data_IF_423064927949
#
_entry.id   IF_423064927949
#
_cell.length_a   1.000
_cell.length_b   1.000
_cell.length_c   1.000
_cell.angle_alpha   90.00
_cell.angle_beta   90.00
_cell.angle_gamma   90.00
#
_symmetry.space_group_name_H-M   'P 1'
#
loop_
_entity.id
_entity.type
_entity.pdbx_description
1 polymer ?
#
# COMPACT_ATOMS: atom_id res chain seq x y z
N UNK A 1 -9.26 6.71 -18.00
CA UNK A 1 -10.05 5.45 -16.87
C UNK A 1 -9.97 5.19 -15.56
N UNK A 2 -11.16 5.00 -15.14
CA UNK A 2 -11.22 5.38 -13.59
C UNK A 2 -10.26 4.82 -12.37
N UNK A 3 -10.26 5.54 -11.00
CA UNK A 3 -9.63 4.75 -10.93
C UNK A 3 -10.08 3.27 -10.19
N UNK A 4 -11.25 3.09 -9.83
CA UNK A 4 -11.65 1.92 -9.54
C UNK A 4 -10.66 0.81 -10.96
N UNK A 5 -10.94 0.84 -11.67
CA UNK A 5 -10.18 -0.11 -13.04
C UNK A 5 -8.83 -0.03 -12.70
N UNK A 6 -8.32 1.24 -12.21
CA UNK A 6 -6.70 0.93 -12.46
C UNK A 6 -6.23 0.09 -10.97
N UNK A 7 -7.06 0.51 -9.95
CA UNK A 7 -7.01 -0.48 -8.99
C UNK A 7 -7.23 -2.20 -8.88
N UNK A 8 -8.45 -2.24 -9.55
CA UNK A 8 -8.63 -3.49 -10.22
C UNK A 8 -7.61 -4.34 -11.17
N UNK A 9 -7.13 -3.28 -11.53
CA UNK A 9 -6.05 -4.39 -12.85
C UNK A 9 -4.64 -4.11 -11.97
N UNK A 10 -4.28 -3.60 -10.84
CA UNK A 10 -3.54 -3.54 -10.37
C UNK A 10 -3.65 -5.13 -9.40
N UNK A 11 -4.70 -4.96 -8.97
CA UNK A 11 -4.73 -6.31 -8.03
C UNK A 11 -4.77 -7.14 -8.85
N UNK A 12 -5.24 -7.87 -9.96
CA UNK A 12 -4.79 -8.93 -10.81
C UNK A 12 -3.97 -9.24 -11.21
N UNK A 13 -2.97 -8.15 -11.21
CA UNK A 13 -1.52 -8.02 -11.97
C UNK A 13 -0.73 -8.22 -10.50
N UNK A 14 -1.15 -7.98 -9.50
CA UNK A 14 0.14 -8.15 -8.13
C UNK A 14 -0.50 -9.40 -7.16
N UNK A 15 -1.63 -10.49 -7.41
CA UNK A 15 -2.15 -11.44 -7.62
C UNK A 15 -1.94 -12.72 -7.97
N UNK A 16 -1.84 -11.95 -9.66
CA UNK A 16 -2.14 -13.41 -10.32
C UNK A 16 -0.72 -13.94 -10.56
N UNK A 17 -0.47 -14.51 -9.58
CA UNK A 17 1.52 -15.60 -9.35
C UNK A 17 1.20 -17.34 -10.18
N UNK A 18 1.79 -17.81 -10.38
CA UNK A 18 1.64 -19.35 -11.03
C UNK A 18 1.71 -20.21 -10.29
N UNK A 19 2.41 -20.43 -8.76
CA UNK A 19 2.80 -20.79 -7.59
C UNK A 19 2.36 -20.29 -6.50
N UNK A 20 1.91 -21.00 -5.63
CA UNK A 20 1.61 -20.12 -3.78
C UNK A 20 2.81 -20.25 -3.55
N UNK A 21 4.34 -20.33 -3.57
CA UNK A 21 4.67 -20.46 -3.36
C UNK A 21 5.91 -18.57 -3.63
N UNK A 22 5.57 -18.99 -4.56
CA UNK A 22 5.67 -17.40 -5.28
C UNK A 22 5.29 -16.05 -4.72
N UNK A 23 3.74 -15.96 -4.50
CA UNK A 23 2.89 -15.18 -3.70
C UNK A 23 3.64 -15.29 -2.43
N UNK A 24 3.77 -16.15 -1.60
CA UNK A 24 4.29 -15.97 -0.31
C UNK A 24 5.11 -15.57 -0.09
N UNK A 25 6.28 -15.92 -0.94
CA UNK A 25 7.85 -15.54 -1.08
C UNK A 25 7.26 -13.79 -1.18
N UNK A 26 6.55 -13.37 -1.86
CA UNK A 26 6.56 -11.90 -2.23
C UNK A 26 5.99 -11.35 -0.92
N UNK A 27 4.89 -11.81 -0.20
CA UNK A 27 4.62 -11.67 1.30
C UNK A 27 5.28 -11.26 2.20
N UNK A 28 6.66 -12.63 2.62
CA UNK A 28 7.32 -12.20 2.97
C UNK A 28 8.57 -11.57 3.13
N UNK A 29 8.72 -10.79 1.61
CA UNK A 29 9.90 -10.20 1.40
C UNK A 29 9.25 -8.70 1.58
N UNK A 30 8.18 -8.43 1.57
CA UNK A 30 7.20 -7.53 2.16
C UNK A 30 7.29 -7.13 3.41
N UNK A 31 6.88 -7.77 4.12
CA UNK A 31 7.01 -8.34 5.58
C UNK A 31 7.88 -7.71 6.43
N UNK A 32 9.58 -8.20 5.61
CA UNK A 32 10.61 -8.10 6.14
C UNK A 32 10.82 -6.74 5.76
N UNK A 33 10.56 -6.55 4.40
CA UNK A 33 11.22 -4.52 4.19
C UNK A 33 10.62 -3.91 5.04
N UNK A 34 9.16 -4.10 5.64
CA UNK A 34 8.01 -3.09 6.14
C UNK A 34 8.64 -3.39 7.85
N UNK A 35 9.47 -4.63 8.21
CA UNK A 35 9.57 -4.47 9.83
C UNK A 35 11.40 -4.37 9.51
N UNK A 36 12.15 -4.00 8.30
CA UNK A 36 13.32 -3.22 8.74
C UNK A 36 13.74 -1.87 8.91
N UNK A 37 12.42 -1.57 7.47
CA UNK A 37 11.84 -0.06 8.06
C UNK A 37 11.31 0.21 9.20
N UNK A 38 11.14 -0.28 9.89
CA UNK A 38 10.24 0.39 11.46
C UNK A 38 11.88 0.28 12.86
N UNK A 39 12.39 0.16 12.20
CA UNK A 39 14.09 0.52 13.28
C UNK A 39 13.63 2.07 13.59
N UNK A 40 12.92 2.84 12.91
CA UNK A 40 12.53 4.01 13.54
C UNK A 40 10.89 3.80 13.75
N UNK A 41 10.00 3.54 14.72
CA UNK A 41 8.70 3.19 14.85
C UNK A 41 7.95 4.95 14.68
N UNK A 42 8.28 6.02 14.49
CA UNK A 42 7.69 7.19 14.04
C UNK A 42 8.01 7.60 12.71
N UNK A 43 9.14 6.98 11.58
CA UNK A 43 9.10 7.05 10.67
C UNK A 43 8.32 7.42 9.76
N UNK A 44 7.16 6.61 9.56
CA UNK A 44 6.24 6.54 8.77
C UNK A 44 5.43 7.62 8.99
N UNK A 45 5.05 8.60 9.72
CA UNK A 45 4.32 9.58 10.64
C UNK A 45 5.01 10.86 9.27
N UNK A 46 6.83 10.62 9.35
CA UNK A 46 7.48 11.39 8.78
C UNK A 46 7.08 11.06 7.24
N UNK A 47 7.04 10.54 6.57
CA UNK A 47 7.09 9.69 5.14
C UNK A 47 4.92 9.78 4.74
N UNK A 48 4.49 9.98 6.01
CA UNK A 48 3.09 10.17 5.32
C UNK A 48 2.93 12.22 5.27
N UNK A 49 3.70 12.73 6.13
CA UNK A 49 3.53 14.15 5.81
C UNK A 49 4.57 14.56 4.72
N UNK A 50 5.75 13.92 4.07
CA UNK A 50 6.53 14.05 2.89
C UNK A 50 5.25 13.90 2.26
N UNK A 51 4.53 12.73 1.53
CA UNK A 51 3.60 12.58 0.44
C UNK A 51 2.43 13.25 0.48
N UNK A 52 2.42 14.33 1.33
CA UNK A 52 1.19 15.14 1.77
C UNK A 52 1.87 16.23 1.00
N UNK A 53 3.20 17.13 1.61
CA UNK A 53 3.94 18.08 1.06
C UNK A 53 4.23 17.91 -0.50
N UNK A 54 4.32 16.79 -0.49
CA UNK A 54 5.01 16.28 -2.29
C UNK A 54 3.29 16.61 -3.49
N UNK A 55 2.40 16.03 -2.83
CA UNK A 55 0.90 16.37 -3.57
C UNK A 55 0.85 17.65 -3.67
N UNK A 56 0.94 18.66 -2.74
CA UNK A 56 0.81 20.37 -2.56
C UNK A 56 1.42 20.38 -3.80
N UNK A 57 0.42 21.74 -5.09
CA UNK A 57 0.84 21.88 -6.26
C UNK A 57 0.66 23.41 -6.10
N UNK A 58 0.98 24.30 -5.28
CA UNK A 58 0.90 25.90 -4.86
C UNK A 58 -0.40 26.43 -5.38
N UNK A 59 -1.83 25.94 -4.81
CA UNK A 59 -2.84 26.65 -5.02
C UNK A 59 -2.56 27.88 -3.57
N UNK A 60 -3.49 29.03 -3.72
CA UNK A 60 -3.68 29.73 -2.37
C UNK A 60 -4.33 28.92 -1.11
N UNK A 61 -3.67 28.99 -0.37
CA UNK A 61 -4.40 28.59 0.91
C UNK A 61 -5.23 28.87 1.44
N UNK A 62 -6.69 28.59 1.52
CA UNK A 62 -7.72 28.46 2.80
C UNK A 62 -7.97 27.68 3.96
N UNK A 63 -7.06 26.65 4.06
CA UNK A 63 -7.17 25.72 4.78
C UNK A 63 -6.12 25.34 5.21
N UNK A 64 -5.62 24.54 6.34
CA UNK A 64 -4.66 23.85 6.84
C UNK A 64 -4.06 22.98 5.79
N UNK A 65 -3.18 22.79 5.55
CA UNK A 65 -2.00 21.55 4.34
C UNK A 65 -2.60 20.74 4.86
N UNK A 66 -2.85 20.44 6.11
CA UNK A 66 -2.36 18.74 6.61
C UNK A 66 -3.32 18.62 8.35
N UNK A 67 -3.89 17.39 7.95
CA UNK A 67 -4.63 17.30 9.23
C UNK A 67 -4.47 16.07 9.83
N UNK A 68 -4.02 15.72 10.86
CA UNK A 68 -3.81 14.63 11.90
C UNK A 68 -4.78 14.56 12.88
N UNK A 69 -5.39 13.33 13.19
CA UNK A 69 -6.36 13.17 13.50
C UNK A 69 -6.32 11.13 14.45
N UNK A 70 -6.40 11.28 15.88
CA UNK A 70 -6.52 9.75 15.64
C UNK A 70 -8.16 9.64 16.50
N UNK A 71 -8.80 8.16 15.66
CA UNK A 71 -10.61 8.53 16.13
C UNK A 71 -10.32 7.11 16.72
N UNK A 72 -11.67 6.72 17.50
CA UNK A 72 -12.08 5.71 18.27
C UNK A 72 -11.02 5.03 18.48
N UNK A 73 -9.71 5.13 18.95
CA UNK A 73 -8.38 5.01 19.34
C UNK A 73 -7.94 4.07 18.59
N UNK A 74 -8.44 3.76 17.65
CA UNK A 74 -8.13 2.42 16.40
C UNK A 74 -7.61 3.25 15.03
N UNK A 75 -7.51 4.48 14.69
CA UNK A 75 -7.87 4.63 13.62
C UNK A 75 -6.54 5.94 13.47
N UNK A 76 -5.20 6.22 12.41
CA UNK A 76 -5.06 7.22 12.45
C UNK A 76 -5.40 7.97 11.10
N UNK A 77 -5.62 9.36 11.18
CA UNK A 77 -6.07 10.08 9.94
C UNK A 77 -5.08 10.82 9.37
N UNK A 78 -4.51 10.53 8.99
CA UNK A 78 -3.70 11.38 7.75
C UNK A 78 -4.21 12.25 6.69
N UNK A 79 -4.90 13.81 6.64
CA UNK A 79 -5.34 14.04 5.35
C UNK A 79 -4.72 15.73 4.97
N UNK A 80 -4.98 16.17 3.62
CA UNK A 80 -4.49 16.84 3.28
C UNK A 80 -5.52 17.60 1.97
N UNK A 81 -5.03 18.59 1.26
CA UNK A 81 -5.93 19.20 0.39
C UNK A 81 -4.95 19.49 -0.93
N UNK A 82 -3.99 18.70 -0.77
CA UNK A 82 -3.43 18.36 -2.07
C UNK A 82 -4.22 18.08 -3.47
N UNK A 83 -3.13 17.67 -4.40
CA UNK A 83 -3.95 16.93 -5.70
C UNK A 83 -4.48 16.14 -5.59
N UNK A 84 -5.38 15.27 -5.91
CA UNK A 84 -6.44 14.30 -5.83
C UNK A 84 -4.99 13.09 -6.89
N UNK A 85 -5.37 11.95 -6.25
CA UNK A 85 -4.52 10.73 -6.68
C UNK A 85 -4.89 10.64 -8.21
N UNK A 86 -3.87 10.85 -8.71
CA UNK A 86 -3.91 10.04 -10.10
C UNK A 86 -3.33 8.49 -10.75
N UNK A 87 -3.45 8.30 -11.60
CA UNK A 87 -2.88 6.87 -11.99
C UNK A 87 -1.73 6.21 -11.71
N UNK A 88 -0.75 6.94 -11.81
CA UNK A 88 0.90 7.20 -11.38
C UNK A 88 0.64 7.21 -9.78
N UNK A 89 0.11 7.75 -9.19
CA UNK A 89 0.01 8.11 -7.94
C UNK A 89 -0.48 6.16 -6.93
N UNK A 90 -1.43 6.20 -7.78
CA UNK A 90 -2.16 4.44 -7.12
C UNK A 90 -1.10 3.86 -7.33
N UNK A 91 -0.55 3.40 -8.27
CA UNK A 91 0.80 2.43 -8.99
C UNK A 91 1.59 2.42 -8.35
N UNK A 92 2.19 4.29 -7.80
CA UNK A 92 3.44 4.35 -6.86
C UNK A 92 3.11 3.91 -5.33
N UNK A 93 1.70 3.61 -4.84
CA UNK A 93 1.26 2.84 -3.53
C UNK A 93 1.72 1.19 -3.64
N UNK A 94 1.63 1.48 -4.54
CA UNK A 94 1.86 -0.63 -5.13
C UNK A 94 3.08 -0.78 -5.35
N UNK A 95 3.91 0.01 -5.59
CA UNK A 95 5.37 -0.78 -6.08
C UNK A 95 6.37 -0.40 -5.20
N UNK A 96 7.57 -1.30 -5.54
CA UNK A 96 8.47 -1.35 -4.61
C UNK A 96 9.55 -1.17 -4.90
N UNK A 97 10.19 -0.39 -4.60
CA UNK A 97 11.85 0.27 -5.28
C UNK A 97 11.98 1.03 -5.80
N UNK A 98 10.83 0.89 -6.86
CA UNK A 98 10.69 1.83 -7.62
C UNK A 98 10.16 3.34 -8.03
N UNK A 99 10.78 4.26 -7.08
CA UNK A 99 10.45 5.60 -6.89
C UNK A 99 10.07 6.62 -7.99
N UNK A 100 8.66 7.12 -8.40
CA UNK A 100 8.25 7.45 -9.35
C UNK A 100 9.24 8.68 -9.81
N UNK A 101 9.89 9.49 -8.53
CA UNK A 101 10.26 10.91 -8.44
C UNK A 101 11.55 11.01 -9.11
N UNK A 102 12.41 10.21 -10.51
CA UNK A 102 14.26 10.13 -10.65
C UNK A 102 14.18 11.37 -11.25
N UNK A 103 13.12 12.02 -11.55
CA UNK A 103 13.51 13.46 -12.63
C UNK A 103 13.08 14.80 -11.88
N UNK A 104 12.25 14.79 -10.43
CA UNK A 104 12.36 16.24 -10.08
C UNK A 104 13.38 16.21 -8.45
N UNK A 105 14.45 17.20 -9.00
CA UNK A 105 15.49 17.13 -7.83
C UNK A 105 14.93 17.72 -6.64
N UNK A 106 13.57 17.92 -6.20
CA UNK A 106 12.94 19.04 -5.22
C UNK A 106 12.29 17.65 -4.66
N UNK A 107 11.49 16.69 -5.00
CA UNK A 107 10.62 15.64 -3.83
C UNK A 107 11.53 14.35 -4.05
N UNK A 108 11.39 14.07 -2.04
CA UNK A 108 12.03 13.52 -1.82
C UNK A 108 11.76 11.99 -1.88
N UNK A 109 11.01 11.66 -2.49
CA UNK A 109 9.86 10.17 -2.25
C UNK A 109 10.85 8.94 -3.48
N UNK A 110 11.99 9.44 -3.87
CA UNK A 110 13.18 8.67 -4.95
C UNK A 110 13.03 7.08 -4.71
N UNK A 111 12.68 6.45 -3.26
CA UNK A 111 13.42 4.94 -3.13
C UNK A 111 11.70 4.49 -3.11
N UNK A 112 10.67 4.75 -3.22
CA UNK A 112 9.36 4.04 -3.38
C UNK A 112 9.48 3.16 -2.43
N UNK A 113 9.50 3.22 -1.03
CA UNK A 113 9.48 2.72 -0.11
C UNK A 113 9.20 3.58 1.12
N UNK A 114 8.85 4.59 1.15
CA UNK A 114 8.11 5.44 2.08
C UNK A 114 6.75 5.23 3.07
N UNK A 115 5.43 4.84 2.20
CA UNK A 115 4.70 3.94 2.19
C UNK A 115 4.86 2.98 2.76
N UNK A 116 5.60 2.56 2.37
CA UNK A 116 5.94 0.34 2.65
C UNK A 116 5.86 0.95 4.64
N UNK A 117 6.45 2.23 4.97
CA UNK A 117 6.92 1.68 6.25
C UNK A 117 5.37 1.89 7.19
N UNK A 118 4.19 2.29 6.01
CA UNK A 118 2.86 2.20 6.79
C UNK A 118 2.49 1.09 7.12
N UNK A 119 2.58 -0.21 6.36
CA UNK A 119 1.68 -1.59 6.32
C UNK A 119 3.01 -2.04 7.68
N UNK A 120 4.08 -1.54 8.38
CA UNK A 120 4.39 -2.58 9.80
C UNK A 120 3.62 -1.71 11.10
N UNK A 121 2.64 -0.64 10.68
CA UNK A 121 1.67 -0.23 12.29
C UNK A 121 0.09 -0.65 11.76
N UNK A 122 -0.17 -0.75 10.82
CA UNK A 122 -1.24 -0.96 10.26
C UNK A 122 -1.40 -2.12 9.45
N UNK A 123 -2.54 -3.47 9.41
CA UNK A 123 -2.85 -4.20 8.76
C UNK A 123 -3.98 -3.92 7.96
N UNK A 124 -4.37 -2.77 7.81
CA UNK A 124 -5.73 -1.75 7.03
C UNK A 124 -5.34 -0.74 6.97
N UNK A 125 -5.58 -0.41 5.49
CA UNK A 125 -4.92 0.94 4.93
C UNK A 125 -6.32 1.14 3.98
N UNK A 126 -6.73 2.69 4.08
CA UNK A 126 -8.36 2.82 3.37
C UNK A 126 -7.47 4.51 3.18
N UNK A 127 -7.42 4.50 1.93
CA UNK A 127 -6.75 5.65 1.10
C UNK A 127 -8.29 6.17 0.09
N UNK A 128 -8.09 7.65 0.50
CA UNK A 128 -9.48 8.28 -0.01
C UNK A 128 -8.92 9.80 -0.85
N UNK A 129 -9.34 9.57 -2.09
CA UNK A 129 -9.31 10.80 -2.87
C UNK A 129 -10.24 10.97 -3.27
N UNK A 130 -11.05 12.43 -3.26
CA UNK A 130 -12.11 13.02 -3.85
C UNK A 130 -13.18 12.02 -3.32
N UNK A 131 -13.51 11.65 -4.16
CA UNK A 131 -15.14 10.68 -4.02
C UNK A 131 -14.42 9.15 -4.53
N UNK A 132 -13.41 8.65 -4.75
CA UNK A 132 -13.22 7.10 -5.28
C UNK A 132 -12.17 6.51 -3.81
N UNK A 133 -12.52 5.77 -3.58
CA UNK A 133 -11.85 4.74 -2.46
C UNK A 133 -10.85 3.69 -2.78
N UNK A 134 -9.79 3.45 -1.96
CA UNK A 134 -9.21 2.21 -1.89
C UNK A 134 -8.27 1.60 -0.98
N UNK A 135 -8.48 0.82 -0.93
CA UNK A 135 -7.96 -0.04 0.47
C UNK A 135 -6.93 -1.17 0.44
N UNK A 136 -5.71 -1.22 1.32
CA UNK A 136 -4.95 -2.42 1.65
C UNK A 136 -5.61 -3.08 2.88
N UNK A 137 -5.62 -4.21 2.31
CA UNK A 137 -6.08 -5.31 3.49
C UNK A 137 -5.82 -6.47 3.78
N UNK A 138 -4.93 -6.55 4.49
CA UNK A 138 -4.70 -8.51 5.26
C UNK A 138 -5.01 -9.59 5.22
N UNK A 139 -6.43 -8.89 5.51
CA UNK A 139 -7.82 -10.18 6.02
C UNK A 139 -9.05 -9.99 4.62
N UNK A 140 -8.56 -9.38 3.60
CA UNK A 140 -9.39 -9.73 1.87
C UNK A 140 -9.91 -10.46 1.93
N UNK A 141 -11.01 -10.67 1.45
CA UNK A 141 -11.98 -11.98 0.74
C UNK A 141 -12.00 -11.45 -0.65
N UNK A 142 -11.50 -10.64 -1.02
CA UNK A 142 -10.88 -10.41 -2.10
C UNK A 142 -9.56 -11.52 -2.60
N UNK A 143 -8.99 -11.79 -1.98
CA UNK A 143 -7.71 -13.11 -2.45
C UNK A 143 -8.79 -13.84 -1.64
N UNK A 144 -8.62 -15.11 -3.04
CA UNK A 144 -8.63 -16.52 -3.01
C UNK A 144 -7.65 -17.10 -3.67
N UNK A 145 -7.56 -18.50 -3.07
CA UNK A 145 -7.17 -19.21 -3.46
C UNK A 145 -7.42 -20.22 -4.94
N UNK A 146 -6.13 -19.94 -5.68
CA UNK A 146 -6.15 -20.52 -7.11
C UNK A 146 -6.22 -21.42 -7.56
N UNK A 147 -6.74 -22.36 -8.13
CA UNK A 147 -6.77 -23.71 -8.54
C UNK A 147 -6.03 -24.12 -8.68
N UNK A 148 -5.24 -23.40 -9.44
CA UNK A 148 -3.70 -24.32 -10.15
C UNK A 148 -2.58 -24.49 -8.95
N UNK A 149 -2.56 -23.80 -8.06
CA UNK A 149 -2.02 -23.62 -6.42
C UNK A 149 -2.33 -25.33 -6.00
N UNK A 150 -3.03 -25.82 -6.27
CA UNK A 150 -3.49 -27.60 -5.29
C UNK A 150 -5.08 -26.98 -5.37
N UNK A 151 -5.43 -28.27 -4.64
CA UNK A 151 -6.46 -28.38 -4.13
C UNK A 151 -7.34 -27.35 -3.25
N UNK A 152 -6.46 -26.71 -2.14
CA UNK A 152 -6.84 -26.18 -1.30
C UNK A 152 -6.09 -25.60 -0.46
N UNK A 153 -6.15 -23.99 0.14
CA UNK A 153 -5.10 -23.72 1.21
C UNK A 153 -4.68 -24.10 1.93
N UNK A 154 -5.39 -24.84 3.05
CA UNK A 154 -5.59 -25.87 4.26
C UNK A 154 -4.19 -26.70 4.12
N UNK A 155 -4.69 -27.78 2.56
CA UNK A 155 -4.24 -29.00 2.18
C UNK A 155 -2.58 -28.26 2.08
N UNK A 156 -2.45 -27.06 1.23
CA UNK A 156 -1.07 -26.45 0.88
C UNK A 156 -0.26 -26.04 2.42
N UNK A 157 -0.55 -25.70 3.14
CA UNK A 157 -0.27 -25.26 5.00
C UNK A 157 -0.37 -26.34 5.29
N UNK A 158 -0.90 -27.51 5.31
CA UNK A 158 -0.45 -28.65 6.18
C UNK A 158 0.79 -29.36 5.71
N UNK A 159 1.10 -29.18 4.33
CA UNK A 159 1.78 -29.98 3.45
C UNK A 159 3.52 -29.23 3.53
N UNK A 160 3.08 -27.85 3.51
CA UNK A 160 4.18 -26.87 3.98
C UNK A 160 4.81 -26.70 5.35
N UNK A 161 3.76 -27.12 6.08
CA UNK A 161 3.41 -26.33 7.66
C UNK A 161 3.52 -25.17 8.02
N UNK A 162 2.91 -24.14 7.54
CA UNK A 162 3.02 -23.07 8.06
C UNK A 162 1.69 -22.41 7.27
N UNK A 163 1.08 -21.39 7.68
CA UNK A 163 0.34 -19.96 7.16
C UNK A 163 0.17 -19.70 6.22
N UNK A 164 -0.08 -19.56 4.58
CA UNK A 164 -0.35 -18.80 3.85
C UNK A 164 -0.37 -17.19 3.96
N UNK A 165 0.32 -16.76 3.64
CA UNK A 165 0.11 -15.44 3.65
C UNK A 165 0.35 -14.38 2.40
N UNK A 166 -0.75 -13.70 1.60
CA UNK A 166 -0.96 -12.76 0.21
C UNK A 166 -0.07 -11.89 0.65
N UNK A 167 1.05 -11.33 -0.53
CA UNK A 167 1.22 -10.16 -0.41
C UNK A 167 0.20 -8.75 -0.75
N UNK A 168 -0.27 -8.58 0.01
CA UNK A 168 -1.51 -7.38 0.26
C UNK A 168 -1.17 -6.03 0.42
N UNK A 169 0.13 -5.94 0.69
CA UNK A 169 0.93 -4.54 0.76
C UNK A 169 1.04 -3.71 -0.44
N UNK A 170 0.88 -4.69 -1.82
CA UNK A 170 0.99 -4.13 -2.80
C UNK A 170 0.26 -4.43 -3.78
N UNK A 171 -1.28 -4.66 -3.07
CA UNK A 171 -2.77 -5.94 -4.17
C UNK A 171 -3.84 -4.02 -3.70
N UNK A 172 -4.08 -3.20 -3.93
CA UNK A 172 -4.74 -2.50 -3.77
C UNK A 172 -6.50 -2.74 -4.09
N UNK A 173 -7.51 -2.42 -3.43
CA UNK A 173 -8.94 -2.76 -3.16
C UNK A 173 -10.14 -2.05 -3.39
#
# INVERSE_FOLDING_TARGET
MTLKNIVKNIFVAHSNYEYAKQAMNQAHCLKALSDDLYTDPVRFIYELIQNCDDAYDGHPMKNPLLRIAIVDKNYLIVANYGKPFDEDDVRGLCRVGCGTKKHGREKTGYKGLGFKAVFGQSDYILVASKDEYSRFDSTANEFQWDHKWGKDQATWEAVNRQKFEYPWQICPI
#
